data_IF_598302923257
#
_entry.id   IF_598302923257
#
_cell.length_a   1.000
_cell.length_b   1.000
_cell.length_c   1.000
_cell.angle_alpha   90.00
_cell.angle_beta   90.00
_cell.angle_gamma   90.00
#
_symmetry.space_group_name_H-M   'P 1'
#
loop_
_entity.id
_entity.type
_entity.pdbx_description
1 polymer ?
#
# COMPACT_ATOMS: atom_id res chain seq x y z
N UNK A 1 12.96 11.09 5.25
CA UNK A 1 13.09 10.69 6.86
C UNK A 1 11.71 11.21 6.84
N UNK A 2 11.05 12.27 6.31
CA UNK A 2 9.62 12.68 6.74
C UNK A 2 8.78 11.87 5.87
N UNK A 3 8.93 11.51 4.34
CA UNK A 3 8.29 10.25 3.87
C UNK A 3 7.37 8.93 5.03
N UNK A 4 8.89 8.32 5.70
CA UNK A 4 8.45 7.36 6.20
C UNK A 4 7.26 7.61 7.51
N UNK A 5 7.86 8.46 8.22
CA UNK A 5 6.82 8.81 9.15
C UNK A 5 5.01 9.38 8.71
N UNK A 6 5.44 9.93 7.81
CA UNK A 6 3.88 9.82 6.83
C UNK A 6 3.02 8.68 6.52
N UNK A 7 3.91 7.69 6.09
CA UNK A 7 4.20 6.22 5.70
C UNK A 7 3.06 5.34 6.67
N UNK A 8 4.32 5.28 7.91
CA UNK A 8 3.71 4.72 8.85
C UNK A 8 2.32 5.36 9.32
N UNK A 9 2.20 7.11 9.51
CA UNK A 9 0.97 7.65 9.81
C UNK A 9 -0.27 6.89 9.40
N UNK A 10 -0.78 6.87 7.83
CA UNK A 10 -1.32 6.38 6.76
C UNK A 10 -1.73 5.00 7.10
N UNK A 11 -0.59 3.94 7.49
CA UNK A 11 -1.02 2.70 7.68
C UNK A 11 -1.89 2.07 8.52
N UNK A 12 -2.22 3.12 9.58
CA UNK A 12 -3.21 3.49 10.75
C UNK A 12 -4.55 2.88 10.16
N UNK A 13 -4.60 3.68 9.30
CA UNK A 13 -6.21 4.04 8.71
C UNK A 13 -6.59 2.76 8.15
N UNK A 14 -5.17 1.78 7.30
CA UNK A 14 -5.30 0.65 6.53
C UNK A 14 -6.26 -0.29 7.73
N UNK A 15 -5.06 -0.37 8.44
CA UNK A 15 -5.19 -1.79 9.71
C UNK A 15 -6.19 -1.17 10.52
N UNK A 16 -7.05 -0.42 10.73
CA UNK A 16 -8.01 0.06 11.70
C UNK A 16 -8.60 0.26 10.88
N UNK A 17 -9.12 -0.45 9.74
CA UNK A 17 -10.46 -0.63 8.63
C UNK A 17 -10.82 0.32 8.72
N UNK A 18 -10.92 1.57 8.49
CA UNK A 18 -11.63 2.49 8.21
C UNK A 18 -12.36 2.53 7.28
N UNK A 19 -13.52 2.97 7.36
CA UNK A 19 -14.84 2.62 6.18
C UNK A 19 -14.22 2.64 4.52
N UNK A 20 -13.57 3.86 4.80
CA UNK A 20 -12.85 4.43 3.25
C UNK A 20 -11.90 3.56 2.79
N UNK A 21 -11.36 3.06 3.56
CA UNK A 21 -10.10 2.03 2.98
C UNK A 21 -10.79 0.64 2.84
N UNK A 22 -12.20 0.28 3.78
CA UNK A 22 -12.66 -0.73 3.67
C UNK A 22 -13.33 -0.80 2.40
N UNK A 23 -14.23 0.34 1.70
CA UNK A 23 -14.96 0.29 0.84
C UNK A 23 -14.03 1.06 -0.55
N UNK A 24 -12.89 1.22 -0.70
CA UNK A 24 -11.78 1.17 -1.93
C UNK A 24 -11.50 -0.42 -2.25
N UNK A 25 -11.14 -1.13 -1.02
CA UNK A 25 -10.66 -2.52 -1.30
C UNK A 25 -11.80 -3.35 -1.50
N UNK A 26 -13.04 -3.23 -1.29
CA UNK A 26 -14.46 -3.95 -1.44
C UNK A 26 -14.65 -3.43 -3.05
N UNK A 27 -14.30 -1.95 -3.09
CA UNK A 27 -14.65 -1.77 -4.71
C UNK A 27 -13.85 -2.89 -6.29
N UNK A 28 -12.92 -3.00 -5.50
CA UNK A 28 -11.85 -4.04 -6.29
C UNK A 28 -11.66 -5.44 -6.22
N UNK A 29 -12.62 -5.75 -5.19
CA UNK A 29 -12.91 -7.46 -5.07
C UNK A 29 -11.88 -7.63 -4.20
N UNK A 30 -10.38 -7.11 -3.59
CA UNK A 30 -9.90 -7.26 -2.68
C UNK A 30 -9.61 -7.39 -1.11
N UNK A 31 -11.00 -7.18 -0.66
CA UNK A 31 -11.12 -7.44 0.74
C UNK A 31 -11.84 -8.88 1.37
N UNK A 32 -11.01 -8.71 2.47
CA UNK A 32 -9.83 -8.06 3.49
C UNK A 32 -8.55 -8.20 3.03
N UNK A 33 -7.90 -8.96 2.30
CA UNK A 33 -7.23 -9.91 2.21
C UNK A 33 -6.18 -8.83 1.47
N UNK A 34 -6.21 -8.22 0.59
CA UNK A 34 -5.27 -7.16 -0.06
C UNK A 34 -4.80 -5.92 -0.15
N UNK A 35 -6.38 -5.70 1.15
CA UNK A 35 -5.68 -4.00 1.98
C UNK A 35 -4.70 -4.51 2.99
N UNK A 36 -4.82 -5.81 3.37
CA UNK A 36 -3.73 -6.08 5.12
C UNK A 36 -2.62 -6.41 4.05
N UNK A 37 -2.32 -7.20 3.03
CA UNK A 37 -1.36 -7.20 2.56
C UNK A 37 -0.71 -6.01 1.62
N UNK A 38 -1.36 -5.14 1.06
CA UNK A 38 -0.88 -3.58 0.64
C UNK A 38 -0.51 -3.51 2.00
N UNK A 39 -1.25 -3.26 3.00
CA UNK A 39 -0.97 -2.80 4.60
C UNK A 39 0.52 -3.33 4.83
N UNK A 40 0.67 -4.50 4.87
CA UNK A 40 2.11 -5.17 5.33
C UNK A 40 3.14 -4.52 4.33
N UNK A 41 2.76 -5.06 3.28
CA UNK A 41 4.02 -4.60 2.34
C UNK A 41 4.52 -3.01 2.59
N UNK A 42 3.47 -1.84 2.25
CA UNK A 42 3.73 -0.50 2.81
C UNK A 42 4.69 -0.38 4.36
N UNK A 43 4.13 -0.87 5.06
CA UNK A 43 5.33 -0.90 6.44
C UNK A 43 6.84 -1.47 6.39
N UNK A 44 6.49 -2.46 5.35
CA UNK A 44 7.39 -3.14 5.28
C UNK A 44 8.97 -2.05 4.49
N UNK A 45 7.82 -1.61 3.38
CA UNK A 45 8.87 -0.75 2.46
C UNK A 45 8.92 0.69 3.21
N UNK A 46 7.99 1.46 4.14
CA UNK A 46 8.54 2.35 4.95
C UNK A 46 9.14 2.09 6.06
N UNK A 47 9.52 0.83 6.77
CA UNK A 47 10.80 0.68 7.78
C UNK A 47 12.25 0.59 6.63
N UNK A 48 12.06 0.03 5.26
CA UNK A 48 13.60 -0.32 4.96
C UNK A 48 14.19 1.43 4.30
N UNK A 49 12.81 2.11 3.98
CA UNK A 49 13.59 3.62 3.88
C UNK A 49 13.52 4.60 4.85
N UNK A 50 13.56 3.95 6.16
CA UNK A 50 14.12 4.69 7.29
C UNK A 50 15.42 4.42 7.32
N UNK A 51 15.92 3.36 7.03
CA UNK A 51 17.56 2.86 7.02
C UNK A 51 18.37 3.09 5.74
N UNK A 52 19.20 3.93 5.73
CA UNK A 52 19.71 4.64 4.44
C UNK A 52 20.59 3.73 4.05
N UNK A 53 21.06 2.23 4.75
CA UNK A 53 21.50 1.36 3.97
C UNK A 53 20.50 0.55 2.81
N UNK A 54 19.25 0.41 3.29
CA UNK A 54 18.27 -0.10 2.84
C UNK A 54 17.34 0.51 1.98
N UNK A 55 17.24 1.56 1.37
CA UNK A 55 16.00 2.54 1.25
C UNK A 55 16.15 1.78 -0.66
N UNK A 56 16.91 1.78 -1.14
CA UNK A 56 16.94 0.84 -2.94
C UNK A 56 16.04 -0.22 -2.73
N UNK A 57 15.72 -1.17 -1.35
CA UNK A 57 14.99 -2.36 -1.27
C UNK A 57 13.50 -1.96 -1.22
N UNK A 58 13.32 -0.57 -0.37
CA UNK A 58 12.08 -0.20 0.32
C UNK A 58 11.64 0.83 -1.24
N UNK A 59 12.70 1.34 -1.98
CA UNK A 59 11.64 1.89 -2.84
C UNK A 59 11.54 0.86 -3.97
N UNK A 60 12.32 -0.40 -4.01
CA UNK A 60 12.10 -1.30 -5.15
C UNK A 60 10.42 -2.08 -4.67
N UNK A 61 10.59 -2.27 -3.55
CA UNK A 61 9.07 -2.42 -2.36
C UNK A 61 7.93 -1.81 -2.89
N UNK A 62 7.79 -0.43 -2.89
CA UNK A 62 7.26 0.74 -3.14
C UNK A 62 6.57 1.22 -4.72
N UNK A 63 7.73 0.78 -5.35
CA UNK A 63 7.51 0.98 -6.84
C UNK A 63 6.37 -0.42 -7.12
N UNK A 64 6.64 -2.09 -6.78
CA UNK A 64 5.98 -2.94 -6.98
C UNK A 64 4.27 -2.74 -6.24
N UNK A 65 4.79 -2.62 -5.06
CA UNK A 65 3.14 -1.92 -4.63
C UNK A 65 2.01 -1.05 -5.45
N UNK A 66 2.79 0.31 -6.25
CA UNK A 66 2.27 1.09 -6.66
C UNK A 66 1.97 0.45 -8.31
N UNK A 67 3.04 -0.14 -9.02
CA UNK A 67 2.32 -0.95 -9.85
C UNK A 67 1.26 -1.98 -10.17
N UNK A 68 1.30 -2.59 -8.86
CA UNK A 68 0.40 -3.76 -9.10
C UNK A 68 -1.11 -3.02 -8.86
N UNK A 69 -1.17 -1.96 -7.95
CA UNK A 69 -2.35 -0.91 -7.61
C UNK A 69 -2.93 -0.83 -9.02
N UNK A 70 -1.73 0.21 -10.20
CA UNK A 70 -2.21 0.66 -11.20
C UNK A 70 -2.79 -0.81 -12.15
N UNK A 71 -2.25 -1.52 -12.07
CA UNK A 71 -2.43 -2.83 -12.70
C UNK A 71 -4.25 -3.17 -12.29
N UNK A 72 -4.21 -3.22 -11.00
CA UNK A 72 -5.57 -3.74 -10.52
C UNK A 72 -6.78 -2.49 -11.21
N UNK A 73 -6.67 -0.95 -11.09
CA UNK A 73 -7.14 0.44 -11.65
C UNK A 73 -7.63 0.07 -12.76
N UNK A 74 -6.84 -0.36 -14.17
CA UNK A 74 -6.55 -0.40 -15.32
C UNK A 74 -7.35 -1.82 -15.77
N UNK A 75 -7.25 -2.63 -15.01
CA UNK A 75 -7.90 -3.65 -14.89
C UNK A 75 -9.50 -3.79 -14.97
N UNK A 76 -9.80 -2.99 -13.91
CA UNK A 76 -11.36 -2.42 -12.99
C UNK A 76 -11.55 -1.49 -14.12
N UNK A 77 -10.97 -0.32 -14.79
CA UNK A 77 -11.55 0.82 -16.09
C UNK A 77 -11.85 -0.41 -17.17
N UNK A 78 -11.14 -1.35 -17.25
CA UNK A 78 -11.05 -1.93 -18.78
C UNK A 78 -12.56 -3.13 -19.13
N UNK A 79 -12.82 -3.28 -17.43
CA UNK A 79 -13.93 -4.46 -17.30
C UNK A 79 -15.54 -3.29 -17.04
N UNK A 80 -15.15 -2.35 -16.88
CA UNK A 80 -16.35 -1.42 -16.71
C UNK A 80 -16.76 -1.01 -18.32
#
# INVERSE_FOLDING_TARGET
>A
MTVAVILIQTLRFKFTAHPDSVYIFEKVGLEPYGRIAIGISELIAGILLLIPKTIWAGAIVTLGVISGAILIHLITLIRH
#
